data_IF_780441381873
#
_entry.id   IF_780441381873
#
_cell.length_a   1.000
_cell.length_b   1.000
_cell.length_c   1.000
_cell.angle_alpha   90.00
_cell.angle_beta   90.00
_cell.angle_gamma   90.00
#
_symmetry.space_group_name_H-M   'P 1'
#
loop_
_entity.id
_entity.type
_entity.pdbx_description
1 polymer ?
#
# COMPACT_ATOMS: atom_id res chain seq x y z
N UNK A 1 -27.19 26.52 0.96
CA UNK A 1 -25.52 26.25 2.16
C UNK A 1 -26.17 25.30 2.68
N UNK A 2 -25.53 23.73 1.90
CA UNK A 2 -25.33 22.48 2.66
C UNK A 2 -24.08 22.60 3.46
N UNK A 3 -24.36 22.91 4.34
CA UNK A 3 -23.15 22.43 5.75
C UNK A 3 -21.79 21.33 5.49
N UNK A 4 -20.89 21.12 4.69
CA UNK A 4 -19.79 20.19 4.71
C UNK A 4 -19.78 19.46 5.73
N UNK A 5 -20.27 18.32 6.16
CA UNK A 5 -20.21 17.53 7.08
C UNK A 5 -18.42 17.51 7.52
N UNK A 6 -17.59 18.17 8.20
CA UNK A 6 -16.61 18.34 8.59
C UNK A 6 -16.03 17.09 9.11
N UNK A 7 -15.77 16.24 8.35
CA UNK A 7 -14.81 14.51 8.36
C UNK A 7 -13.73 15.25 8.96
N UNK A 8 -13.44 15.59 10.17
CA UNK A 8 -12.42 15.26 11.28
C UNK A 8 -11.35 13.87 10.54
N UNK A 9 -10.86 13.40 9.92
CA UNK A 9 -9.78 12.56 10.10
C UNK A 9 -8.88 13.31 10.62
N UNK A 10 -8.36 11.97 11.73
CA UNK A 10 -7.06 12.05 12.43
C UNK A 10 -5.62 12.21 11.67
N UNK A 11 -4.84 12.35 11.99
CA UNK A 11 -3.37 12.31 11.59
C UNK A 11 -3.10 10.80 11.32
N UNK A 12 -3.47 9.74 11.83
CA UNK A 12 -4.21 7.97 12.02
C UNK A 12 -4.57 7.64 10.39
N UNK A 13 -5.29 8.50 9.99
CA UNK A 13 -6.02 8.54 8.88
C UNK A 13 -7.03 7.06 8.34
N UNK A 14 -7.57 6.17 9.43
CA UNK A 14 -7.75 5.29 9.05
C UNK A 14 -9.38 5.88 8.41
N UNK A 15 -9.69 5.70 7.64
CA UNK A 15 -11.16 6.00 6.94
C UNK A 15 -11.65 4.42 6.40
N UNK A 16 -12.12 3.91 7.14
CA UNK A 16 -12.89 2.28 7.24
C UNK A 16 -14.12 2.99 6.27
N UNK A 17 -13.81 2.34 4.71
CA UNK A 17 -15.03 1.86 4.33
C UNK A 17 -14.32 0.96 2.76
N UNK A 18 -15.03 -0.20 3.40
CA UNK A 18 -15.09 -1.36 2.62
C UNK A 18 -15.34 -2.76 3.05
N UNK A 19 -16.37 -3.02 3.38
CA UNK A 19 -15.98 -4.67 4.36
C UNK A 19 -16.07 -5.61 3.55
N UNK A 20 -14.50 -6.18 3.45
CA UNK A 20 -14.10 -7.48 2.60
C UNK A 20 -13.42 -7.53 4.18
N UNK A 21 -13.47 -9.34 4.90
CA UNK A 21 -13.17 -9.47 5.50
C UNK A 21 -11.27 -9.72 5.53
N UNK A 22 -11.02 -9.11 6.50
CA UNK A 22 -9.41 -8.55 6.68
C UNK A 22 -8.45 -10.46 6.29
N UNK A 23 -8.46 -10.40 5.10
CA UNK A 23 -7.20 -10.65 4.56
C UNK A 23 -5.88 -10.19 4.87
N UNK A 24 -6.07 -9.02 5.12
CA UNK A 24 -4.63 -7.98 5.06
C UNK A 24 -4.60 -7.42 6.45
N UNK A 25 -3.08 -7.34 7.16
CA UNK A 25 -2.87 -7.09 8.57
C UNK A 25 -3.50 -5.75 9.12
N UNK A 26 -3.48 -5.49 9.89
CA UNK A 26 -4.43 -4.67 10.97
C UNK A 26 -3.25 -2.86 11.28
N UNK A 27 -2.09 -3.14 10.49
CA UNK A 27 -1.84 -2.34 10.51
C UNK A 27 -1.17 -2.27 8.85
N UNK A 28 -0.96 -1.30 8.27
CA UNK A 28 -0.65 -0.99 6.68
C UNK A 28 0.13 0.17 6.98
N UNK A 29 1.12 0.61 6.72
CA UNK A 29 1.52 1.82 6.52
C UNK A 29 0.49 2.87 5.35
N UNK A 30 0.53 3.91 5.03
CA UNK A 30 0.12 4.63 3.90
C UNK A 30 1.21 5.05 3.27
N UNK A 31 0.85 4.60 1.93
CA UNK A 31 1.78 5.30 1.06
C UNK A 31 1.54 5.60 -0.50
N UNK A 32 2.01 6.41 -1.09
CA UNK A 32 1.07 6.59 -2.14
C UNK A 32 2.05 5.67 -3.59
N UNK A 33 2.69 4.83 -3.38
CA UNK A 33 2.94 3.64 -4.19
C UNK A 33 1.92 2.74 -4.42
N UNK A 34 1.05 2.52 -3.64
CA UNK A 34 -0.09 1.48 -3.29
C UNK A 34 -0.99 1.90 -3.31
N UNK A 35 -1.01 3.38 -3.60
CA UNK A 35 -2.56 4.38 -3.29
C UNK A 35 -3.96 3.97 -4.77
N UNK A 36 -4.52 4.05 -4.71
CA UNK A 36 -5.76 3.58 -6.09
C UNK A 36 -5.63 4.87 -6.74
N UNK A 37 -5.17 6.24 -6.41
CA UNK A 37 -5.19 7.23 -7.50
C UNK A 37 -3.53 7.53 -7.10
N UNK A 38 -2.12 6.77 -7.21
CA UNK A 38 -1.06 6.60 -7.09
C UNK A 38 -0.67 6.00 -8.68
N UNK A 39 0.31 6.49 -9.43
CA UNK A 39 0.26 5.90 -10.86
C UNK A 39 2.37 5.92 -10.73
N UNK A 40 3.03 4.72 -11.37
CA UNK A 40 4.26 4.67 -11.10
C UNK A 40 4.63 5.32 -12.25
N UNK A 41 5.26 6.45 -12.15
CA UNK A 41 6.34 7.27 -13.29
C UNK A 41 6.99 5.91 -14.41
N UNK A 42 6.81 5.87 -15.65
CA UNK A 42 8.25 5.23 -16.12
C UNK A 42 9.57 6.10 -15.99
N UNK A 43 10.53 5.18 -15.86
CA UNK A 43 11.78 5.53 -15.95
C UNK A 43 12.32 6.18 -14.45
N UNK A 44 11.35 6.51 -13.65
CA UNK A 44 11.62 7.31 -12.17
C UNK A 44 10.68 6.52 -11.32
N UNK A 45 11.99 6.76 -10.03
CA UNK A 45 11.15 5.95 -9.16
C UNK A 45 10.44 7.34 -8.06
N UNK A 46 9.00 7.74 -8.69
CA UNK A 46 8.29 8.62 -8.41
C UNK A 46 7.00 8.45 -8.86
N UNK A 47 5.80 8.84 -8.30
CA UNK A 47 4.36 8.77 -7.99
C UNK A 47 3.72 9.43 -8.88
N UNK A 48 3.18 9.41 -9.76
CA UNK A 48 2.12 10.59 -10.50
C UNK A 48 0.85 10.63 -9.19
N UNK A 49 0.54 11.16 -8.24
CA UNK A 49 -0.44 11.26 -7.32
C UNK A 49 -2.16 12.28 -8.03
N UNK A 50 -2.61 11.75 -8.35
CA UNK A 50 -3.80 12.42 -9.05
C UNK A 50 -4.35 13.66 -8.28
N UNK A 51 -3.98 13.55 -6.91
CA UNK A 51 -4.47 14.89 -6.14
C UNK A 51 -3.42 15.81 -5.69
N UNK A 52 -2.43 15.39 -5.65
CA UNK A 52 -0.95 16.23 -4.94
C UNK A 52 -0.48 16.27 -6.18
N UNK A 53 0.24 15.46 -7.21
CA UNK A 53 0.98 15.71 -8.55
C UNK A 53 2.00 14.75 -8.33
N UNK A 54 3.36 14.83 -8.74
CA UNK A 54 4.36 14.51 -8.13
C UNK A 54 5.47 14.09 -7.31
N UNK A 55 5.09 13.26 -6.46
CA UNK A 55 5.69 12.85 -4.97
C UNK A 55 6.69 11.30 -4.73
N UNK A 56 7.50 11.55 -3.96
CA UNK A 56 7.90 10.21 -3.95
C UNK A 56 7.18 9.12 -3.05
N UNK A 57 7.41 7.38 -3.98
CA UNK A 57 7.01 6.66 -3.59
C UNK A 57 5.99 6.00 -2.37
N UNK A 58 7.08 6.44 -0.91
CA UNK A 58 6.90 6.67 0.38
C UNK A 58 6.33 7.90 0.69
N UNK A 59 5.51 8.53 -0.09
CA UNK A 59 4.91 9.47 0.47
C UNK A 59 3.60 9.41 0.92
N UNK A 60 2.89 9.59 2.18
CA UNK A 60 1.30 9.74 2.55
C UNK A 60 0.28 10.76 2.07
N UNK A 61 -0.37 10.49 1.03
CA UNK A 61 -1.10 11.63 0.70
C UNK A 61 -2.49 11.76 1.83
N UNK A 62 -3.02 12.75 2.13
CA UNK A 62 -4.29 12.79 3.22
C UNK A 62 -5.76 11.92 2.66
N UNK A 63 -5.65 11.48 1.06
CA UNK A 63 -6.32 10.81 0.31
C UNK A 63 -6.23 9.46 0.44
N UNK A 64 -5.27 9.18 0.55
CA UNK A 64 -5.05 7.56 0.69
C UNK A 64 -6.30 6.82 0.58
N UNK A 65 -5.83 5.88 -0.03
CA UNK A 65 -7.04 4.39 -0.62
C UNK A 65 -6.08 3.12 -0.61
N UNK A 66 -6.36 2.14 0.09
CA UNK A 66 -4.96 0.79 -0.07
C UNK A 66 -5.84 0.23 -1.50
N UNK A 67 -4.52 0.11 -2.24
CA UNK A 67 -5.11 -0.56 -3.27
C UNK A 67 -4.24 -2.07 -3.32
N UNK A 68 -5.11 -3.02 -2.61
CA UNK A 68 -4.00 -4.70 -2.51
C UNK A 68 -3.39 -5.00 -3.64
N UNK A 69 -3.80 -5.02 -4.93
CA UNK A 69 -3.23 -5.17 -6.32
C UNK A 69 -2.23 -4.58 -6.24
N UNK A 70 -1.93 -3.31 -6.12
CA UNK A 70 -0.49 -2.48 -6.53
C UNK A 70 0.56 -3.31 -5.61
N UNK A 71 0.51 -3.69 -4.57
CA UNK A 71 1.36 -3.78 -3.69
C UNK A 71 2.43 -4.94 -3.96
N UNK A 72 3.29 -5.00 -4.60
CA UNK A 72 4.51 -5.81 -4.96
C UNK A 72 4.88 -7.17 -3.81
N UNK A 73 4.78 -8.43 -3.63
CA UNK A 73 5.44 -8.99 -2.10
C UNK A 73 6.81 -9.08 -2.59
N UNK A 74 7.20 -9.20 -1.74
CA UNK A 74 8.92 -9.55 -1.19
C UNK A 74 8.79 -10.81 -1.91
N UNK A 75 10.33 -11.07 -3.03
CA UNK A 75 10.50 -12.29 -3.15
C UNK A 75 10.53 -13.25 -2.49
N UNK A 76 10.57 -14.77 -2.65
CA UNK A 76 10.73 -15.59 -1.99
C UNK A 76 12.35 -15.76 -2.15
N UNK A 77 12.82 -16.49 -0.36
CA UNK A 77 14.37 -15.99 -0.33
C UNK A 77 14.46 -17.52 -1.46
N UNK A 78 15.35 -17.66 -1.81
CA UNK A 78 16.01 -18.70 -2.88
C UNK A 78 16.40 -19.52 -1.87
N UNK A 79 16.01 -21.21 -2.03
CA UNK A 79 15.67 -22.44 -1.38
C UNK A 79 17.01 -22.66 -1.07
N UNK A 80 17.51 -22.89 0.00
CA UNK A 80 18.59 -23.68 0.13
C UNK A 80 19.24 -24.97 -0.55
N UNK A 81 20.14 -25.27 -0.72
CA UNK A 81 20.44 -26.54 -1.52
C UNK A 81 20.56 -27.72 -0.83
N UNK A 82 19.67 -28.69 -0.96
CA UNK A 82 19.53 -29.27 0.43
C UNK A 82 20.23 -30.95 0.14
N UNK A 83 21.01 -31.45 1.15
CA UNK A 83 20.99 -33.02 0.31
C UNK A 83 20.15 -34.35 0.92
N UNK A 84 20.15 -34.87 -0.48
CA UNK A 84 19.43 -35.90 -0.35
C UNK A 84 19.24 -37.01 1.32
N UNK A 85 20.96 -36.57 1.88
CA UNK A 85 21.17 -37.22 3.24
C UNK A 85 20.65 -36.33 4.58
N UNK A 86 19.65 -35.13 4.51
CA UNK A 86 19.61 -34.42 5.24
C UNK A 86 17.94 -34.96 5.32
N UNK A 87 17.71 -35.56 4.34
CA UNK A 87 15.88 -36.20 5.14
C UNK A 87 16.43 -37.54 5.24
N UNK A 88 17.34 -38.21 5.47
CA UNK A 88 17.01 -39.52 6.45
C UNK A 88 16.88 -39.68 7.67
N UNK A 89 15.93 -40.69 8.67
CA UNK A 89 15.16 -40.28 9.87
C UNK A 89 16.33 -41.47 10.40
#
# INVERSE_FOLDING_TARGET
MLRKRSQHIDRSGATLFGNSQKLFGRSIEPSCNYCEHGRAMRGQDLILCDKKGVVAPYYSCKKFMYAPLKRVPKPRPKPMDFDPDDFKL
#
